data_IF_835552962300
#
_entry.id   IF_835552962300
#
_cell.length_a   1.000
_cell.length_b   1.000
_cell.length_c   1.000
_cell.angle_alpha   90.00
_cell.angle_beta   90.00
_cell.angle_gamma   90.00
#
_symmetry.space_group_name_H-M   'P 1'
#
loop_
_entity.id
_entity.type
_entity.pdbx_description
1 polymer ?
#
# COMPACT_ATOMS: atom_id res chain seq x y z
N UNK A 1 -20.91 -8.35 -22.70
CA UNK A 1 -22.24 -8.15 -23.64
C UNK A 1 -23.44 -7.60 -23.45
N UNK A 2 -23.49 -6.60 -24.21
CA UNK A 2 -24.30 -5.68 -24.43
C UNK A 2 -25.84 -6.18 -23.85
N UNK A 3 -26.07 -4.76 -23.28
CA UNK A 3 -27.27 -4.38 -23.57
C UNK A 3 -28.16 -2.40 -23.23
N UNK A 4 -27.07 -1.41 -23.81
CA UNK A 4 -28.09 -0.02 -23.97
C UNK A 4 -29.42 -0.40 -24.35
N UNK A 5 -30.38 0.92 -23.30
CA UNK A 5 -31.57 0.48 -23.44
C UNK A 5 -31.83 2.25 -23.36
N UNK A 6 -32.08 3.54 -24.42
CA UNK A 6 -31.99 4.50 -24.07
C UNK A 6 -33.70 4.28 -24.35
N UNK A 7 -34.26 5.20 -23.51
CA UNK A 7 -35.79 5.55 -23.85
C UNK A 7 -35.89 7.31 -23.67
N UNK A 8 -36.28 8.31 -24.90
CA UNK A 8 -36.75 9.07 -25.14
C UNK A 8 -37.92 9.00 -25.47
N UNK A 9 -38.76 9.68 -24.41
CA UNK A 9 -40.16 10.04 -24.99
C UNK A 9 -40.70 10.83 -24.09
N UNK A 10 -40.83 12.04 -24.29
CA UNK A 10 -41.39 13.44 -24.13
C UNK A 10 -42.91 13.49 -24.23
N UNK A 11 -43.88 13.63 -22.92
CA UNK A 11 -44.84 14.52 -23.29
C UNK A 11 -44.92 15.39 -22.15
N UNK A 12 -45.69 16.80 -22.54
CA UNK A 12 -45.63 18.04 -21.29
C UNK A 12 -47.08 18.05 -21.36
N UNK A 13 -46.91 18.54 -20.09
CA UNK A 13 -48.65 19.82 -19.23
C UNK A 13 -48.01 19.57 -18.20
N UNK A 14 -47.93 20.39 -17.17
CA UNK A 14 -48.14 21.67 -17.03
C UNK A 14 -47.12 22.44 -16.00
N UNK A 15 -46.97 24.20 -16.42
CA UNK A 15 -46.24 24.84 -15.69
C UNK A 15 -46.90 25.35 -14.13
N UNK A 16 -46.21 25.14 -13.19
CA UNK A 16 -46.28 26.26 -12.37
C UNK A 16 -45.31 26.90 -11.59
N UNK A 17 -44.95 28.17 -12.21
CA UNK A 17 -43.77 29.02 -11.89
C UNK A 17 -44.18 29.70 -10.57
N UNK A 18 -43.68 29.22 -9.42
CA UNK A 18 -42.96 30.54 -8.07
C UNK A 18 -42.09 30.06 -7.03
N UNK A 19 -41.51 29.75 -7.07
CA UNK A 19 -40.53 30.66 -6.21
C UNK A 19 -40.04 29.75 -4.78
N UNK A 20 -39.29 28.78 -4.72
CA UNK A 20 -38.51 28.96 -3.08
C UNK A 20 -37.22 28.32 -3.46
N UNK A 21 -36.68 29.23 -3.45
CA UNK A 21 -34.86 29.23 -3.26
C UNK A 21 -34.18 28.56 -2.21
N UNK A 22 -33.59 27.31 -1.74
CA UNK A 22 -33.09 27.59 -1.40
C UNK A 22 -32.07 25.95 -1.27
N UNK A 23 -30.69 26.05 -2.41
CA UNK A 23 -29.37 25.28 -2.30
C UNK A 23 -29.36 23.82 -2.97
N UNK A 24 -29.78 23.70 -4.29
CA UNK A 24 -29.41 22.81 -4.68
C UNK A 24 -28.03 23.17 -5.35
N UNK A 25 -26.93 22.57 -5.54
CA UNK A 25 -25.61 22.98 -5.77
C UNK A 25 -24.97 22.54 -7.26
N UNK A 26 -24.94 23.21 -8.03
CA UNK A 26 -25.22 22.92 -9.12
C UNK A 26 -23.81 21.81 -9.64
N UNK A 27 -24.57 20.76 -10.53
CA UNK A 27 -23.35 19.56 -10.96
C UNK A 27 -22.45 20.14 -11.50
N UNK A 28 -22.14 21.90 -12.24
CA UNK A 28 -20.86 21.95 -12.51
C UNK A 28 -19.22 22.59 -11.28
N UNK A 29 -20.23 22.92 -9.89
CA UNK A 29 -19.55 23.00 -8.89
C UNK A 29 -18.64 21.91 -8.44
N UNK A 30 -19.24 20.85 -8.74
CA UNK A 30 -19.16 19.60 -7.71
C UNK A 30 -17.65 19.11 -8.96
N UNK A 31 -18.68 18.89 -10.22
CA UNK A 31 -17.46 18.89 -11.32
C UNK A 31 -15.64 19.66 -10.93
N UNK A 32 -16.21 20.83 -11.03
CA UNK A 32 -14.88 22.08 -10.74
C UNK A 32 -14.21 21.75 -9.48
N UNK A 33 -14.76 21.61 -8.31
CA UNK A 33 -14.39 21.22 -7.06
C UNK A 33 -13.15 19.53 -6.92
N UNK A 34 -13.40 18.49 -7.74
CA UNK A 34 -13.09 17.65 -7.82
C UNK A 34 -11.98 17.57 -8.36
N UNK A 35 -12.05 18.61 -9.77
CA UNK A 35 -11.07 18.81 -10.39
C UNK A 35 -9.99 20.07 -10.00
N UNK A 36 -10.32 20.80 -9.16
CA UNK A 36 -9.80 21.78 -8.28
C UNK A 36 -8.62 21.02 -7.40
N UNK A 37 -9.68 19.70 -6.35
CA UNK A 37 -9.13 19.42 -4.98
C UNK A 37 -7.95 17.91 -6.28
N UNK A 38 -8.41 17.18 -7.39
CA UNK A 38 -7.21 16.83 -8.10
C UNK A 38 -6.11 17.19 -8.58
N UNK A 39 -6.46 18.40 -8.79
CA UNK A 39 -5.43 19.31 -9.03
C UNK A 39 -4.14 20.03 -8.47
N UNK A 40 -4.87 20.17 -6.82
CA UNK A 40 -4.02 20.30 -6.01
C UNK A 40 -3.49 19.07 -5.44
N UNK A 41 -4.38 18.33 -5.00
CA UNK A 41 -3.51 16.75 -4.91
C UNK A 41 -2.43 16.58 -5.37
N UNK A 42 -2.17 16.28 -6.78
CA UNK A 42 -1.19 16.34 -7.89
C UNK A 42 0.04 17.15 -7.89
N UNK A 43 -0.15 18.36 -7.59
CA UNK A 43 0.72 19.21 -6.76
C UNK A 43 1.05 19.07 -5.65
N UNK A 44 0.67 19.10 -4.90
CA UNK A 44 1.26 18.49 -3.14
C UNK A 44 1.78 17.42 -3.50
N UNK A 45 2.04 16.02 -4.20
CA UNK A 45 2.24 15.23 -4.82
C UNK A 45 3.49 15.45 -5.63
N UNK A 46 3.79 16.38 -6.39
CA UNK A 46 4.63 16.84 -7.18
C UNK A 46 5.45 17.52 -6.16
N UNK A 47 4.93 18.04 -5.41
CA UNK A 47 6.16 18.71 -4.35
C UNK A 47 7.19 17.94 -3.45
N UNK A 48 6.19 17.11 -2.66
CA UNK A 48 6.75 15.93 -1.91
C UNK A 48 7.48 15.06 -2.38
N UNK A 49 7.36 14.36 -3.74
CA UNK A 49 8.51 13.81 -4.95
C UNK A 49 9.55 14.80 -5.00
N UNK A 50 9.68 16.08 -5.25
CA UNK A 50 10.83 16.70 -5.47
C UNK A 50 11.59 17.12 -4.13
N UNK A 51 11.12 17.12 -3.06
CA UNK A 51 11.30 17.67 -1.36
C UNK A 51 12.24 16.43 -1.43
N UNK A 52 11.99 15.18 -1.01
CA UNK A 52 12.28 14.18 -0.67
C UNK A 52 13.69 13.60 -1.38
N UNK A 53 13.99 14.31 -2.35
CA UNK A 53 15.57 14.08 -2.86
C UNK A 53 16.53 14.81 -2.20
N UNK A 54 15.97 16.15 -1.70
CA UNK A 54 16.57 16.88 -0.71
C UNK A 54 16.89 17.01 0.32
N UNK A 55 15.64 16.40 1.38
CA UNK A 55 15.27 16.43 2.62
C UNK A 55 16.43 15.35 3.36
N UNK A 56 16.81 15.68 4.39
CA UNK A 56 17.75 15.26 5.02
C UNK A 56 17.17 13.66 5.60
N UNK A 57 16.16 13.52 6.01
CA UNK A 57 15.45 12.55 6.77
C UNK A 57 15.34 11.36 6.01
N UNK A 58 15.28 11.99 4.58
CA UNK A 58 15.10 10.71 3.29
C UNK A 58 16.35 10.07 2.77
N UNK A 59 17.78 10.65 2.92
CA UNK A 59 18.87 10.93 2.56
C UNK A 59 19.21 9.11 2.39
N UNK A 60 19.40 8.92 1.87
CA UNK A 60 20.26 7.38 1.60
C UNK A 60 19.06 6.19 1.88
N UNK A 61 17.71 6.06 1.84
CA UNK A 61 16.85 5.36 2.59
C UNK A 61 16.81 3.88 1.18
N UNK A 62 17.01 4.13 -0.21
CA UNK A 62 17.20 3.22 -0.71
C UNK A 62 17.98 2.26 -0.97
N UNK A 63 19.42 3.00 -0.09
CA UNK A 63 20.85 2.05 0.16
C UNK A 63 20.26 1.36 1.49
N UNK A 64 19.39 1.16 1.85
CA UNK A 64 19.13 0.18 3.40
C UNK A 64 18.68 -0.41 3.00
N UNK A 65 18.95 -1.84 3.87
CA UNK A 65 17.88 -2.99 4.28
C UNK A 65 17.02 -2.77 5.18
N UNK A 66 15.41 -2.88 4.16
CA UNK A 66 14.46 -2.97 5.88
C UNK A 66 14.48 -3.97 7.16
N UNK A 67 14.95 -5.23 6.69
CA UNK A 67 15.28 -6.46 7.70
C UNK A 67 16.50 -5.41 9.07
N UNK A 68 17.18 -4.90 8.62
CA UNK A 68 18.50 -4.26 9.23
C UNK A 68 18.24 -2.92 10.12
N UNK A 69 17.33 -2.29 9.33
CA UNK A 69 17.27 -1.26 10.01
C UNK A 69 15.83 -0.60 10.60
N UNK A 70 14.43 -1.73 10.15
CA UNK A 70 13.75 -1.56 11.22
C UNK A 70 13.74 -2.19 12.63
N UNK A 71 12.92 -1.67 13.54
CA UNK A 71 13.00 -1.78 15.20
C UNK A 71 12.74 -3.62 15.42
N UNK A 72 13.05 -3.85 16.41
CA UNK A 72 12.70 -5.58 16.84
C UNK A 72 10.91 -6.28 16.65
N UNK A 73 10.30 -4.90 17.35
CA UNK A 73 8.68 -5.37 17.15
C UNK A 73 8.39 -3.91 16.04
N UNK A 74 7.38 -4.57 15.90
CA UNK A 74 6.50 -3.46 15.06
C UNK A 74 5.77 -1.89 15.99
N UNK A 75 5.63 -1.45 16.05
CA UNK A 75 5.17 0.23 16.52
C UNK A 75 3.99 -0.20 16.37
N UNK A 76 3.26 -0.19 17.88
CA UNK A 76 1.69 -0.37 18.61
C UNK A 76 1.19 0.53 17.42
N UNK A 77 -0.11 0.59 16.97
CA UNK A 77 -0.78 1.12 16.72
C UNK A 77 -1.77 1.87 17.81
N UNK A 78 -1.57 3.03 17.80
CA UNK A 78 -2.42 3.50 19.19
C UNK A 78 -3.81 4.34 18.35
N UNK A 79 -4.85 4.57 19.58
CA UNK A 79 -5.87 4.85 19.05
C UNK A 79 -5.93 6.10 18.59
N UNK A 80 -5.05 7.37 17.98
CA UNK A 80 -4.41 7.99 17.74
C UNK A 80 -4.68 8.37 15.76
N UNK A 81 -3.91 6.78 15.50
CA UNK A 81 -4.11 6.19 13.67
C UNK A 81 -4.93 6.63 13.16
N UNK A 82 -6.39 6.85 14.07
CA UNK A 82 -7.37 7.51 13.04
C UNK A 82 -7.74 8.64 12.78
N UNK A 83 -6.60 9.43 13.39
CA UNK A 83 -6.78 11.03 13.17
C UNK A 83 -5.88 11.27 12.22
N UNK A 84 -4.69 10.38 12.29
CA UNK A 84 -3.44 10.49 10.73
C UNK A 84 -3.94 10.05 10.03
N UNK A 85 -4.97 9.04 9.86
CA UNK A 85 -5.45 8.31 8.66
C UNK A 85 -6.46 9.59 8.14
N UNK A 86 -7.64 10.29 8.48
CA UNK A 86 -8.52 11.29 8.50
C UNK A 86 -7.46 12.65 8.01
N UNK A 87 -6.45 12.83 8.65
CA UNK A 87 -5.32 13.88 8.11
C UNK A 87 -4.93 13.92 6.76
N UNK A 88 -4.34 12.55 6.40
CA UNK A 88 -3.82 11.73 5.35
C UNK A 88 -5.00 11.93 4.50
N UNK A 89 -5.71 11.72 4.33
CA UNK A 89 -6.98 11.54 3.22
C UNK A 89 -7.39 12.89 2.97
N UNK A 90 -7.26 13.76 3.67
CA UNK A 90 -7.58 15.42 3.53
C UNK A 90 -6.37 16.29 2.92
N UNK A 91 -5.63 15.92 3.43
CA UNK A 91 -4.27 16.90 3.45
C UNK A 91 -2.32 16.18 3.06
N UNK A 92 -2.52 15.73 1.82
CA UNK A 92 -1.41 15.06 1.34
C UNK A 92 -0.07 15.75 2.00
N UNK A 93 -0.02 17.27 2.15
CA UNK A 93 0.87 18.09 2.48
C UNK A 93 1.31 17.96 4.36
N UNK A 94 0.67 18.22 4.47
CA UNK A 94 0.10 17.87 6.11
C UNK A 94 0.70 16.68 6.79
N UNK A 95 -0.17 15.29 5.73
CA UNK A 95 0.57 14.01 6.45
C UNK A 95 1.98 13.95 6.03
N UNK A 96 2.39 14.70 5.54
CA UNK A 96 4.12 14.23 4.42
C UNK A 96 4.69 15.40 5.74
N UNK A 97 4.29 15.96 6.29
CA UNK A 97 4.76 17.25 7.46
C UNK A 97 4.96 15.92 9.07
N UNK A 98 3.92 15.27 8.85
CA UNK A 98 3.91 14.29 9.77
C UNK A 98 4.77 13.33 9.99
N UNK A 99 4.64 12.56 8.75
CA UNK A 99 5.91 11.59 8.16
C UNK A 99 7.39 12.36 8.78
N UNK A 100 7.75 13.58 8.17
CA UNK A 100 9.17 14.29 8.82
C UNK A 100 9.36 13.94 10.27
N UNK A 101 8.01 14.41 11.03
CA UNK A 101 8.22 14.40 12.37
C UNK A 101 8.22 12.84 13.35
N UNK A 102 8.39 12.00 12.37
CA UNK A 102 8.32 10.42 12.80
C UNK A 102 6.78 10.17 13.26
N UNK A 103 5.74 10.08 12.23
CA UNK A 103 4.71 9.62 12.97
C UNK A 103 4.50 8.60 11.02
N UNK A 104 4.74 7.55 12.04
CA UNK A 104 5.29 5.72 10.85
C UNK A 104 3.62 5.64 10.03
N UNK A 105 2.75 5.78 10.53
CA UNK A 105 1.17 5.72 9.91
C UNK A 105 1.53 6.95 8.73
N UNK A 106 1.69 8.01 8.71
CA UNK A 106 1.98 9.21 7.97
C UNK A 106 2.67 8.70 7.05
N UNK A 107 4.04 8.30 7.49
CA UNK A 107 5.08 7.79 6.17
C UNK A 107 4.64 6.58 5.83
N UNK A 108 3.49 5.23 5.73
CA UNK A 108 2.61 4.33 4.99
C UNK A 108 2.33 4.86 4.26
N UNK A 109 1.12 6.50 4.60
CA UNK A 109 0.56 6.39 4.18
C UNK A 109 0.28 7.37 2.93
N UNK A 110 1.90 8.34 2.81
CA UNK A 110 2.42 9.49 2.07
C UNK A 110 3.55 8.13 1.02
N UNK A 111 3.75 6.88 1.18
CA UNK A 111 4.16 6.17 0.01
C UNK A 111 3.16 5.39 -0.44
N UNK A 112 2.57 5.20 -0.23
CA UNK A 112 1.27 4.76 -0.62
C UNK A 112 0.25 5.69 -1.68
N UNK A 113 0.07 6.86 -1.11
CA UNK A 113 -0.16 7.98 -2.16
C UNK A 113 0.98 8.21 -3.48
N UNK A 114 1.85 8.63 -3.31
CA UNK A 114 3.29 8.60 -4.23
C UNK A 114 2.67 7.48 -4.96
N UNK A 115 2.88 6.07 -4.28
CA UNK A 115 3.26 5.22 -5.30
C UNK A 115 1.88 4.80 -6.20
N UNK A 116 0.80 4.74 -6.20
CA UNK A 116 -0.26 5.08 -6.70
C UNK A 116 -0.59 6.31 -7.53
N UNK A 117 0.62 7.15 -7.27
CA UNK A 117 0.42 8.50 -8.19
C UNK A 117 1.87 7.97 -9.37
N UNK A 118 2.31 6.98 -9.26
CA UNK A 118 3.33 6.47 -9.87
C UNK A 118 4.94 7.32 -9.71
N UNK A 119 4.92 7.74 -8.68
CA UNK A 119 6.20 8.04 -8.12
C UNK A 119 6.78 6.85 -7.70
N UNK A 120 7.54 6.33 -8.18
CA UNK A 120 8.06 4.88 -7.69
C UNK A 120 8.99 5.18 -6.91
N UNK A 121 10.38 5.78 -7.31
CA UNK A 121 11.49 5.93 -6.70
C UNK A 121 11.23 6.60 -5.40
N UNK A 122 10.58 7.73 -5.29
CA UNK A 122 10.20 8.49 -3.97
C UNK A 122 9.27 7.72 -3.01
N UNK A 123 8.11 6.77 -3.37
CA UNK A 123 7.14 5.86 -2.89
C UNK A 123 8.08 5.02 -1.79
N UNK A 124 9.17 4.39 -2.74
CA UNK A 124 9.95 3.26 -2.30
C UNK A 124 11.20 4.39 -0.81
N UNK A 125 11.75 5.64 -1.16
CA UNK A 125 11.90 6.10 -0.02
C UNK A 125 11.42 5.99 1.31
N UNK A 126 9.88 6.30 0.79
CA UNK A 126 9.23 6.81 2.11
C UNK A 126 8.36 5.48 2.99
N UNK A 127 8.41 4.26 2.33
CA UNK A 127 8.30 3.12 2.50
C UNK A 127 9.40 2.93 3.61
N UNK A 128 11.05 3.17 3.41
CA UNK A 128 11.73 2.47 3.86
C UNK A 128 12.26 3.67 5.08
N UNK A 129 11.40 4.89 5.50
CA UNK A 129 10.92 5.18 6.50
C UNK A 129 10.07 4.86 7.73
N UNK A 130 8.93 4.68 6.37
CA UNK A 130 7.84 4.04 7.64
C UNK A 130 8.13 2.45 8.02
N UNK A 131 9.11 1.85 7.22
CA UNK A 131 9.99 0.62 7.94
C UNK A 131 10.78 0.84 9.36
N UNK A 132 11.69 1.64 9.26
CA UNK A 132 12.65 2.42 10.11
C UNK A 132 11.66 2.78 11.34
N UNK A 133 10.64 3.36 11.10
CA UNK A 133 9.58 3.55 12.25
C UNK A 133 8.22 2.49 12.48
N UNK A 134 8.69 1.57 11.67
CA UNK A 134 8.01 -0.27 12.79
C UNK A 134 6.53 -0.27 12.26
N UNK A 135 6.35 0.16 11.00
CA UNK A 135 5.22 -0.24 10.31
C UNK A 135 5.73 -1.57 9.41
N UNK A 136 4.76 -2.72 9.77
CA UNK A 136 5.65 -3.92 9.09
C UNK A 136 5.39 -3.71 7.70
N UNK A 137 4.03 -3.20 7.12
CA UNK A 137 3.44 -3.28 5.43
C UNK A 137 4.57 -1.99 5.04
N UNK A 138 4.98 -1.05 5.69
CA UNK A 138 6.28 -0.16 5.20
C UNK A 138 7.14 -1.12 4.68
N UNK A 139 7.72 -2.37 5.62
CA UNK A 139 9.07 -2.35 5.25
C UNK A 139 8.89 -3.52 4.21
N UNK A 140 7.35 -4.72 4.04
CA UNK A 140 7.00 -5.13 2.97
C UNK A 140 6.81 -4.67 1.71
N UNK A 141 6.11 -3.57 1.41
CA UNK A 141 6.52 -2.75 0.32
C UNK A 141 7.47 -2.34 -0.07
N UNK A 142 8.70 -1.76 1.11
CA UNK A 142 9.69 -1.44 0.35
C UNK A 142 10.53 -2.74 0.15
N UNK A 143 10.41 -4.38 0.70
CA UNK A 143 11.07 -5.36 -0.30
C UNK A 143 10.38 -5.58 -1.70
N UNK A 144 9.36 -5.73 -1.49
CA UNK A 144 8.57 -6.04 -2.61
C UNK A 144 8.89 -5.35 -3.90
N UNK A 145 9.34 -3.58 -3.53
CA UNK A 145 9.58 -2.70 -4.35
C UNK A 145 11.25 -2.77 -4.63
N UNK A 146 11.96 -3.66 -4.28
CA UNK A 146 13.24 -4.05 -4.40
C UNK A 146 13.22 -5.10 -5.59
N UNK A 147 12.52 -6.89 -5.25
CA UNK A 147 12.18 -7.08 -6.70
C UNK A 147 11.74 -6.71 -8.06
N UNK A 148 10.44 -5.61 -7.79
CA UNK A 148 10.23 -5.39 -9.04
C UNK A 148 11.24 -4.32 -9.61
N UNK A 149 11.71 -3.65 -9.09
CA UNK A 149 12.45 -2.31 -9.48
C UNK A 149 14.14 -2.59 -9.97
N UNK A 150 14.86 -3.61 -9.18
CA UNK A 150 15.88 -4.32 -9.94
C UNK A 150 16.00 -5.23 -11.12
N UNK A 151 16.79 -4.86 -11.99
CA UNK A 151 16.53 -6.35 -13.43
C UNK A 151 17.68 -7.05 -12.84
N UNK A 152 18.77 -7.06 -11.75
CA UNK A 152 19.32 -7.99 -10.97
C UNK A 152 19.69 -7.62 -9.37
N UNK A 153 19.74 -8.91 -8.57
CA UNK A 153 19.30 -8.53 -7.42
C UNK A 153 20.89 -9.29 -6.88
N UNK A 154 22.00 -8.65 -6.01
CA UNK A 154 22.72 -9.18 -5.36
C UNK A 154 22.63 -10.10 -4.32
N UNK A 155 23.65 -10.88 -3.99
CA UNK A 155 23.40 -12.05 -2.72
C UNK A 155 23.15 -11.10 -1.58
N UNK A 156 23.92 -9.78 -1.24
CA UNK A 156 22.73 -9.20 0.19
C UNK A 156 21.41 -8.84 -0.10
N UNK A 157 21.23 -8.06 -1.52
CA UNK A 157 19.90 -7.84 -1.37
C UNK A 157 18.95 -8.72 -1.52
N UNK A 158 19.00 -10.13 -2.24
CA UNK A 158 18.34 -11.49 -1.70
C UNK A 158 18.49 -12.02 -0.37
N UNK A 159 19.11 -11.54 0.47
CA UNK A 159 19.46 -11.89 1.81
C UNK A 159 18.59 -10.74 2.17
N UNK A 160 18.63 -9.54 2.11
CA UNK A 160 18.14 -8.52 2.82
C UNK A 160 16.57 -8.63 2.72
N UNK A 161 16.03 -8.93 1.40
CA UNK A 161 14.52 -9.22 1.43
C UNK A 161 14.32 -10.76 1.41
N UNK A 162 14.53 -11.71 1.68
CA UNK A 162 14.55 -13.30 1.95
C UNK A 162 14.03 -12.50 4.06
N UNK A 163 15.16 -12.09 4.55
CA UNK A 163 15.12 -11.50 5.96
C UNK A 163 14.26 -9.83 6.13
N UNK A 164 13.35 -9.53 5.63
CA UNK A 164 12.55 -8.70 5.45
C UNK A 164 10.89 -9.25 5.53
N UNK A 165 10.79 -10.29 4.19
CA UNK A 165 9.39 -10.95 4.66
C UNK A 165 9.32 -11.81 5.88
N UNK A 166 10.07 -12.74 6.15
CA UNK A 166 10.56 -13.17 7.53
C UNK A 166 10.03 -12.72 8.24
N UNK A 167 10.56 -11.19 8.99
CA UNK A 167 10.60 -10.52 10.03
C UNK A 167 9.13 -10.00 9.86
N UNK A 168 8.84 -9.55 8.96
CA UNK A 168 7.24 -8.93 8.61
C UNK A 168 6.26 -9.98 8.75
N UNK A 169 6.16 -11.21 8.48
CA UNK A 169 5.32 -12.40 8.93
C UNK A 169 5.64 -12.37 10.23
N UNK A 170 7.06 -12.80 10.77
CA UNK A 170 6.45 -12.93 12.62
C UNK A 170 5.87 -11.13 13.52
N UNK A 171 5.60 -10.12 12.69
CA UNK A 171 4.96 -9.36 12.96
C UNK A 171 3.52 -9.49 12.35
N UNK A 172 3.08 -10.71 12.23
CA UNK A 172 1.55 -10.42 11.39
C UNK A 172 1.17 -9.71 9.84
N UNK A 173 2.17 -9.55 8.98
CA UNK A 173 1.79 -8.92 7.79
C UNK A 173 1.48 -9.63 7.35
N UNK A 174 -0.01 -9.52 7.04
CA UNK A 174 -0.73 -10.74 5.64
C UNK A 174 0.63 -10.73 4.26
N UNK A 175 0.95 -9.50 3.79
CA UNK A 175 1.40 -9.53 2.58
C UNK A 175 2.61 -10.14 2.96
N UNK A 176 3.45 -9.86 4.12
CA UNK A 176 4.48 -10.26 4.81
C UNK A 176 4.84 -11.46 4.74
N UNK A 177 3.90 -12.26 4.96
CA UNK A 177 3.49 -13.90 5.07
C UNK A 177 3.39 -14.32 3.75
N UNK A 178 2.35 -13.85 3.08
CA UNK A 178 2.29 -14.34 1.61
C UNK A 178 4.08 -14.11 0.54
N UNK A 179 4.29 -13.18 0.96
CA UNK A 179 5.73 -12.77 0.01
C UNK A 179 6.60 -14.17 0.48
N UNK A 180 7.08 -14.11 2.01
CA UNK A 180 7.93 -14.91 2.25
C UNK A 180 7.50 -16.64 2.23
N UNK A 181 5.99 -16.73 2.28
CA UNK A 181 5.70 -17.99 1.31
C UNK A 181 6.15 -18.23 0.48
N UNK A 182 6.06 -17.25 -0.90
CA UNK A 182 6.45 -17.45 -1.78
C UNK A 182 8.24 -17.28 -2.22
N UNK A 183 9.02 -16.70 -1.15
CA UNK A 183 10.48 -16.54 -1.36
C UNK A 183 10.79 -18.29 -0.92
N UNK A 184 10.48 -18.53 -0.21
CA UNK A 184 10.56 -20.38 0.46
C UNK A 184 10.48 -21.51 -0.14
N UNK A 185 9.44 -20.95 -1.44
CA UNK A 185 9.30 -21.94 -2.46
C UNK A 185 10.00 -21.87 -3.58
N UNK A 186 10.46 -20.62 -3.65
CA UNK A 186 11.13 -19.81 -4.96
C UNK A 186 12.51 -20.16 -5.01
N UNK A 187 13.25 -20.66 -3.77
CA UNK A 187 14.42 -20.42 -3.15
C UNK A 187 14.67 -22.05 -3.71
N UNK A 188 14.01 -22.64 -3.36
CA UNK A 188 13.89 -24.58 -3.02
C UNK A 188 12.41 -25.29 -3.08
N UNK A 189 12.81 -25.98 -4.00
CA UNK A 189 11.26 -26.53 -4.17
C UNK A 189 10.95 -28.27 -3.25
N UNK A 190 11.19 -27.55 -2.32
CA UNK A 190 11.83 -29.28 -1.21
C UNK A 190 10.22 -29.20 0.15
N UNK A 191 10.24 -30.56 -0.07
CA UNK A 191 8.40 -30.44 1.03
C UNK A 191 9.28 -30.13 2.66
N UNK A 192 10.39 -29.73 2.96
CA UNK A 192 10.43 -28.95 4.14
C UNK A 192 10.14 -27.59 3.42
N UNK A 193 10.39 -26.60 3.04
CA UNK A 193 9.80 -25.57 2.53
C UNK A 193 8.59 -25.37 2.23
N UNK A 194 7.91 -26.00 1.85
CA UNK A 194 6.53 -26.54 1.50
C UNK A 194 5.64 -26.09 2.79
N UNK A 195 5.81 -27.02 4.04
CA UNK A 195 5.63 -27.43 5.31
C UNK A 195 5.17 -25.75 6.18
N UNK A 196 6.79 -25.62 5.94
CA UNK A 196 7.39 -24.21 6.35
C UNK A 196 6.25 -23.34 5.92
N UNK A 197 6.36 -23.04 4.48
CA UNK A 197 5.14 -21.90 3.46
C UNK A 197 3.57 -22.15 3.82
N UNK A 198 2.99 -23.29 4.11
CA UNK A 198 1.72 -23.79 4.49
C UNK A 198 1.24 -23.02 5.27
N UNK A 199 2.77 -22.96 7.27
CA UNK A 199 2.50 -22.56 8.41
C UNK A 199 2.25 -21.11 8.13
N UNK A 200 2.57 -20.42 7.32
CA UNK A 200 2.86 -18.69 7.38
C UNK A 200 1.93 -18.46 6.74
N UNK A 201 1.59 -19.40 5.70
CA UNK A 201 0.02 -18.69 5.06
C UNK A 201 -0.93 -18.47 5.75
N UNK A 202 -0.83 -18.87 7.13
CA UNK A 202 -2.07 -18.70 7.86
C UNK A 202 -2.56 -17.41 8.53
N UNK A 203 -1.28 -17.11 8.41
CA UNK A 203 -1.50 -15.17 8.91
C UNK A 203 -1.79 -14.16 7.76
N UNK A 204 -2.24 -15.26 6.63
CA UNK A 204 -1.99 -13.94 5.30
C UNK A 204 -3.92 -13.59 5.28
N UNK A 205 -4.44 -14.29 6.00
CA UNK A 205 -5.85 -13.83 6.27
C UNK A 205 -6.90 -13.04 7.19
N UNK A 206 -5.72 -12.26 7.77
CA UNK A 206 -6.09 -11.72 8.87
C UNK A 206 -7.09 -10.49 8.69
N UNK A 207 -7.16 -9.84 7.77
CA UNK A 207 -8.08 -9.06 7.39
C UNK A 207 -9.44 -9.91 6.74
N UNK A 208 -9.35 -10.85 6.73
CA UNK A 208 -10.80 -11.73 5.96
C UNK A 208 -9.95 -12.23 4.45
N UNK A 209 -11.40 -13.03 3.93
CA UNK A 209 -10.92 -13.83 2.60
C UNK A 209 -11.01 -13.14 1.67
N UNK A 210 -11.62 -11.74 1.73
CA UNK A 210 -11.65 -11.02 0.13
C UNK A 210 -10.19 -10.26 0.34
N UNK A 211 -9.04 -9.96 1.43
CA UNK A 211 -7.83 -9.34 1.19
C UNK A 211 -6.70 -10.22 0.03
N UNK A 212 -6.64 -9.14 -0.70
CA UNK A 212 -5.88 -9.41 -1.69
C UNK A 212 -4.15 -10.57 -1.50
N UNK A 213 -4.03 -9.73 -0.40
CA UNK A 213 -3.01 -11.21 0.67
C UNK A 213 -3.55 -12.83 0.73
N UNK A 214 -4.64 -12.40 1.34
CA UNK A 214 -5.47 -13.67 1.60
C UNK A 214 -5.53 -14.60 -0.02
N UNK A 215 -6.17 -14.08 -0.99
CA UNK A 215 -6.71 -14.27 -2.21
C UNK A 215 -5.25 -15.06 -3.19
N UNK A 216 -4.05 -14.21 -2.64
CA UNK A 216 -2.37 -14.72 -3.20
C UNK A 216 -2.38 -15.68 -2.24
N UNK A 217 -2.05 -16.20 -0.91
CA UNK A 217 -2.03 -17.08 -0.23
C UNK A 217 -2.43 -18.09 -0.62
N UNK A 218 -4.12 -18.30 -0.71
CA UNK A 218 -4.94 -19.54 -1.48
C UNK A 218 -4.38 -19.83 -2.30
N UNK A 219 -4.12 -19.13 -3.56
CA UNK A 219 -3.48 -19.50 -4.82
C UNK A 219 -2.05 -20.66 -4.62
N UNK A 220 -0.93 -19.82 -3.76
CA UNK A 220 0.22 -20.77 -3.00
C UNK A 220 -0.36 -21.97 -2.48
N UNK A 221 -1.00 -22.05 -1.33
CA UNK A 221 -1.42 -23.57 -0.46
C UNK A 221 -1.97 -24.51 -1.99
N UNK A 222 -2.68 -23.72 -3.26
CA UNK A 222 -3.37 -24.73 -3.91
C UNK A 222 -2.18 -25.09 -5.00
N UNK A 223 -1.00 -24.42 -5.12
CA UNK A 223 0.48 -25.01 -5.56
C UNK A 223 0.95 -25.84 -4.97
N UNK A 224 1.15 -25.69 -3.35
CA UNK A 224 2.09 -26.34 -2.36
C UNK A 224 1.30 -27.51 -2.42
N UNK A 225 -0.07 -27.52 -2.44
CA UNK A 225 -0.94 -28.67 -2.40
C UNK A 225 -0.82 -30.06 -3.08
N UNK A 226 -0.10 -29.49 -4.46
CA UNK A 226 -0.19 -30.14 -5.81
C UNK A 226 1.44 -30.77 -5.98
N UNK A 227 2.05 -30.15 -5.58
CA UNK A 227 3.46 -30.96 -4.96
C UNK A 227 3.79 -31.58 -3.85
N UNK A 228 3.11 -31.57 -2.87
CA UNK A 228 3.02 -32.90 -2.01
C UNK A 228 1.85 -33.63 -1.81
N UNK A 229 2.68 -35.15 -1.87
CA UNK A 229 2.10 -36.24 -2.76
C UNK A 229 1.13 -36.48 -1.20
N UNK A 230 -0.09 -36.93 -1.53
CA UNK A 230 -0.98 -37.26 -0.34
C UNK A 230 -0.64 -38.25 0.02
N UNK A 231 -0.25 -38.75 1.59
CA UNK A 231 0.54 -40.09 2.06
C UNK A 231 -0.93 -40.90 1.41
#
# INVERSE_FOLDING_TARGET
>A
MNKTTIYLGLSILTINILTACSHYKSDSEIMSTDSHYATTEAASLSFIASDLKHHQVFTNNLNKCPAYTSPSQQTPLSNSYRDIISTCENNKFKCYQSCVESDAVACYLVALSLQEANYKLPAEQVFQRSCELGIASGCTNRAAGMLDYKKHLTTEQKKCIFSTFEKTCDWRDPWGCTMFADQLISEENTEPNYKKALNVLNYSCKYGDTDPACQSAKKLRKFINSKIKPD
#
